data_IF_632359718240
#
_entry.id   IF_632359718240
#
_cell.length_a   1.000
_cell.length_b   1.000
_cell.length_c   1.000
_cell.angle_alpha   90.00
_cell.angle_beta   90.00
_cell.angle_gamma   90.00
#
_symmetry.space_group_name_H-M   'P 1'
#
loop_
_entity.id
_entity.type
_entity.pdbx_description
1 polymer ?
#
# COMPACT_ATOMS: atom_id res chain seq x y z
N UNK A 1 -14.50 -39.42 34.32
CA UNK A 1 -15.01 -38.23 34.02
C UNK A 1 -14.45 -37.20 33.44
N UNK A 2 -13.70 -36.42 34.80
CA UNK A 2 -13.05 -34.78 34.65
C UNK A 2 -12.30 -35.12 33.46
N UNK A 3 -11.08 -35.60 33.34
CA UNK A 3 -10.52 -35.97 31.99
C UNK A 3 -10.67 -35.66 30.70
N UNK A 4 -11.63 -36.28 30.44
CA UNK A 4 -12.52 -36.36 28.98
C UNK A 4 -13.30 -35.50 29.12
N UNK A 5 -13.82 -34.39 29.92
CA UNK A 5 -14.49 -33.71 29.27
C UNK A 5 -13.58 -32.44 29.25
N UNK A 6 -12.32 -32.15 29.97
CA UNK A 6 -11.18 -30.97 29.62
C UNK A 6 -10.84 -31.30 28.32
N UNK A 7 -10.58 -32.37 27.91
CA UNK A 7 -9.93 -32.72 26.39
C UNK A 7 -10.97 -32.36 25.24
N UNK A 8 -12.37 -32.79 25.45
CA UNK A 8 -13.61 -32.36 25.15
C UNK A 8 -13.72 -30.78 24.37
N UNK A 9 -13.39 -29.70 25.59
CA UNK A 9 -13.61 -28.48 25.77
C UNK A 9 -12.09 -27.51 24.92
N UNK A 10 -10.98 -28.12 25.21
CA UNK A 10 -9.76 -28.00 24.69
C UNK A 10 -10.07 -28.13 23.44
N UNK A 11 -10.37 -29.31 22.53
CA UNK A 11 -11.10 -29.73 21.03
C UNK A 11 -11.84 -28.50 21.02
N UNK A 12 -12.94 -28.40 21.27
CA UNK A 12 -13.69 -27.44 20.68
C UNK A 12 -13.02 -25.94 20.77
N UNK A 13 -12.35 -25.51 21.46
CA UNK A 13 -11.68 -24.73 21.49
C UNK A 13 -11.07 -24.31 20.32
N UNK A 14 -10.07 -25.39 19.69
CA UNK A 14 -9.08 -25.27 18.67
C UNK A 14 -9.80 -25.16 17.59
N UNK A 15 -11.10 -26.15 17.44
CA UNK A 15 -11.68 -25.66 16.09
C UNK A 15 -12.71 -24.28 16.27
N UNK A 16 -12.93 -23.97 17.17
CA UNK A 16 -13.71 -22.86 16.82
C UNK A 16 -12.33 -21.67 16.80
N UNK A 17 -11.49 -21.88 17.13
CA UNK A 17 -10.24 -20.85 17.07
C UNK A 17 -9.84 -21.27 15.08
N UNK A 18 -9.58 -22.45 14.93
CA UNK A 18 -9.42 -22.62 13.13
C UNK A 18 -10.60 -22.14 12.87
N UNK A 19 -11.77 -22.17 12.72
CA UNK A 19 -12.91 -21.43 12.00
C UNK A 19 -12.82 -20.42 11.81
N UNK A 20 -12.34 -19.74 13.13
CA UNK A 20 -12.13 -18.36 13.54
C UNK A 20 -10.96 -17.92 12.20
N UNK A 21 -9.99 -18.49 12.34
CA UNK A 21 -8.81 -18.54 11.35
C UNK A 21 -9.20 -18.69 9.66
N UNK A 22 -10.14 -19.78 9.84
CA UNK A 22 -10.37 -19.77 8.42
C UNK A 22 -11.09 -18.77 8.07
N UNK A 23 -12.24 -18.21 8.42
CA UNK A 23 -12.96 -17.06 8.17
C UNK A 23 -12.42 -15.86 8.20
N UNK A 24 -11.00 -15.57 8.50
CA UNK A 24 -10.27 -14.39 8.82
C UNK A 24 -9.82 -14.43 7.14
N UNK A 25 -8.93 -15.66 6.82
CA UNK A 25 -8.12 -15.85 5.76
C UNK A 25 -9.05 -15.35 4.35
N UNK A 26 -10.36 -16.00 4.29
CA UNK A 26 -11.55 -15.78 3.42
C UNK A 26 -11.89 -14.62 3.23
N UNK A 27 -11.69 -13.66 4.17
CA UNK A 27 -12.20 -12.23 4.37
C UNK A 27 -11.02 -11.59 3.15
N UNK A 28 -9.81 -11.70 3.70
CA UNK A 28 -8.57 -11.27 3.86
C UNK A 28 -8.20 -11.85 2.03
N UNK A 29 -9.07 -12.38 1.72
CA UNK A 29 -8.47 -13.13 0.03
C UNK A 29 -9.31 -12.59 -0.86
N UNK A 30 -10.49 -12.18 -0.24
CA UNK A 30 -11.53 -11.21 -1.31
C UNK A 30 -11.21 -10.24 -1.25
N UNK A 31 -10.79 -9.56 0.45
CA UNK A 31 -10.05 -7.87 0.16
C UNK A 31 -8.88 -7.45 -1.18
N UNK A 32 -8.41 -8.99 -0.95
CA UNK A 32 -6.87 -8.64 -1.99
C UNK A 32 -7.63 -8.83 -3.57
N UNK A 33 -8.41 -9.64 -3.86
CA UNK A 33 -9.16 -9.91 -4.68
C UNK A 33 -9.77 -8.73 -5.38
N UNK A 34 -10.56 -7.99 -4.63
CA UNK A 34 -11.44 -6.30 -4.79
C UNK A 34 -10.19 -5.57 -4.87
N UNK A 35 -8.61 -5.65 -4.20
CA UNK A 35 -7.66 -4.27 -4.88
C UNK A 35 -7.03 -4.91 -5.89
N UNK A 36 -7.26 -6.25 -6.13
CA UNK A 36 -5.93 -6.81 -7.28
C UNK A 36 -6.95 -5.70 -8.83
N UNK A 37 -8.58 -6.11 -8.92
CA UNK A 37 -9.28 -5.91 -9.66
C UNK A 37 -9.27 -4.29 -9.54
N UNK A 38 -9.44 -3.59 -8.22
CA UNK A 38 -8.94 -1.77 -9.17
C UNK A 38 -7.63 -1.88 -9.51
N UNK A 39 -6.57 -2.69 -9.44
CA UNK A 39 -5.43 -2.07 -9.71
C UNK A 39 -5.08 -2.68 -11.36
N UNK A 40 -6.00 -3.52 -11.78
CA UNK A 40 -5.88 -4.00 -13.06
C UNK A 40 -4.54 -5.15 -13.37
N UNK A 41 -3.99 -5.48 -12.06
CA UNK A 41 -2.97 -5.94 -12.16
C UNK A 41 -3.15 -7.90 -11.80
N UNK A 42 -2.96 -8.77 -13.17
CA UNK A 42 -3.29 -10.16 -12.87
C UNK A 42 -2.39 -10.61 -11.93
N UNK A 43 -1.26 -10.39 -11.79
CA UNK A 43 0.14 -10.61 -11.47
C UNK A 43 -0.14 -10.94 -9.61
N UNK A 44 -0.89 -9.90 -8.90
CA UNK A 44 -1.65 -9.80 -7.41
C UNK A 44 -2.56 -10.93 -7.11
N UNK A 45 -3.24 -11.17 -8.02
CA UNK A 45 -3.73 -12.93 -8.24
C UNK A 45 -3.27 -13.97 -8.33
N UNK A 46 -2.00 -14.22 -9.23
CA UNK A 46 -1.68 -15.34 -9.40
C UNK A 46 -0.97 -15.44 -7.96
N UNK A 47 -0.43 -14.74 -7.53
CA UNK A 47 0.39 -14.94 -5.78
C UNK A 47 -0.41 -14.62 -4.76
N UNK A 48 -1.76 -14.18 -4.65
CA UNK A 48 -2.98 -14.95 -4.10
C UNK A 48 -4.02 -16.40 -4.10
N UNK A 49 -3.39 -16.67 -5.32
CA UNK A 49 -4.01 -18.01 -5.55
C UNK A 49 -2.99 -18.82 -5.00
N UNK A 50 -1.68 -18.79 -4.86
CA UNK A 50 -0.46 -19.47 -4.46
C UNK A 50 0.02 -19.39 -3.44
N UNK A 51 -0.87 -18.39 -2.30
CA UNK A 51 -0.71 -18.60 -0.96
C UNK A 51 -2.31 -19.15 0.04
N UNK A 52 -3.30 -19.12 -1.28
CA UNK A 52 -4.37 -19.79 -0.85
C UNK A 52 -4.03 -21.41 -1.04
N UNK A 53 -2.96 -21.77 -1.45
CA UNK A 53 -2.81 -23.65 -1.79
C UNK A 53 -1.91 -23.65 -0.56
N UNK A 54 -1.23 -22.74 0.34
CA UNK A 54 -0.16 -22.90 1.43
C UNK A 54 -1.02 -22.50 2.51
N UNK A 55 -2.32 -22.23 2.70
CA UNK A 55 -2.83 -21.41 4.02
C UNK A 55 -2.98 -21.66 5.34
N UNK A 56 -2.26 -22.98 5.37
CA UNK A 56 -1.93 -23.27 6.89
C UNK A 56 -1.21 -22.60 8.29
N UNK A 57 0.17 -21.96 7.65
CA UNK A 57 1.06 -21.16 8.06
C UNK A 57 1.03 -19.58 7.51
N UNK A 58 0.12 -19.07 6.84
CA UNK A 58 0.42 -17.98 5.97
C UNK A 58 -0.92 -16.24 6.19
N UNK A 59 -1.12 -16.84 7.34
CA UNK A 59 -2.42 -15.99 7.67
C UNK A 59 -1.37 -14.29 7.77
N UNK A 60 -0.01 -14.32 8.64
CA UNK A 60 0.23 -13.13 8.69
C UNK A 60 1.02 -12.62 7.53
N UNK A 61 1.12 -13.49 6.15
CA UNK A 61 2.12 -12.86 5.25
C UNK A 61 0.95 -12.60 4.29
N UNK A 62 -0.32 -13.15 4.23
CA UNK A 62 -1.63 -12.81 3.39
C UNK A 62 -1.43 -11.42 4.20
N UNK A 63 -1.79 -11.28 5.69
CA UNK A 63 -2.37 -9.84 6.11
C UNK A 63 -1.17 -8.52 5.92
N UNK A 64 0.12 -9.28 5.50
CA UNK A 64 0.77 -8.13 5.43
C UNK A 64 0.61 -7.81 3.75
N UNK A 65 0.45 -9.01 3.15
CA UNK A 65 -0.10 -9.05 1.22
C UNK A 65 -0.91 -7.84 1.07
N UNK A 66 -2.01 -7.89 1.63
CA UNK A 66 -3.36 -7.22 1.74
C UNK A 66 -2.52 -5.58 2.21
N UNK A 67 -1.73 -5.69 3.22
CA UNK A 67 -1.56 -4.16 3.45
C UNK A 67 -0.66 -3.34 2.57
N UNK A 68 0.16 -4.46 2.37
CA UNK A 68 0.88 -3.63 1.11
C UNK A 68 -0.06 -3.38 -0.26
N UNK A 69 -0.69 -4.02 -0.44
CA UNK A 69 -1.22 -4.03 -1.66
C UNK A 69 -2.02 -2.92 -1.68
N UNK A 70 -2.99 -2.44 -0.24
CA UNK A 70 -3.85 -1.11 0.04
C UNK A 70 -2.89 0.16 -0.39
N UNK A 71 -1.64 -0.10 0.33
CA UNK A 71 -0.56 1.19 0.71
C UNK A 71 -0.27 1.69 -0.82
N UNK A 72 0.22 0.78 -1.70
CA UNK A 72 0.24 0.53 -3.37
C UNK A 72 -0.94 0.99 -4.09
N UNK A 73 -2.39 0.57 -3.59
CA UNK A 73 -3.28 1.34 -4.16
C UNK A 73 -3.41 3.24 -3.94
N UNK A 74 -3.36 3.64 -2.64
CA UNK A 74 -3.25 4.56 -2.26
C UNK A 74 -2.11 5.51 -2.88
N UNK A 75 -1.19 4.97 -3.10
CA UNK A 75 0.14 5.76 -3.83
C UNK A 75 0.00 6.21 -5.54
N UNK A 76 -1.30 4.90 -5.47
CA UNK A 76 -1.40 4.82 -7.23
C UNK A 76 -2.29 5.70 -7.34
N UNK A 77 -3.23 6.16 -6.51
CA UNK A 77 -4.54 6.60 -6.11
C UNK A 77 -4.06 8.48 -6.75
N UNK A 78 -3.21 8.70 -5.25
CA UNK A 78 -2.16 9.66 -5.27
C UNK A 78 -1.82 10.25 -6.03
N UNK A 79 -0.65 9.73 -7.27
CA UNK A 79 -0.67 10.49 -8.10
C UNK A 79 -1.00 10.35 -9.70
N UNK A 80 -2.45 9.56 -9.81
CA UNK A 80 -3.31 9.93 -10.40
C UNK A 80 -4.02 11.62 -10.05
N UNK A 81 -4.61 11.68 -8.99
CA UNK A 81 -4.93 12.75 -8.50
C UNK A 81 -4.16 14.06 -9.21
N UNK A 82 -2.70 13.57 -8.44
CA UNK A 82 -1.65 14.98 -9.01
C UNK A 82 -1.40 15.24 -10.23
N UNK A 83 -1.70 13.92 -11.12
CA UNK A 83 -1.70 14.40 -12.59
C UNK A 83 -3.22 14.90 -12.80
N UNK A 84 -4.47 14.88 -12.42
CA UNK A 84 -5.39 15.35 -12.61
C UNK A 84 -5.55 16.91 -12.30
N UNK A 85 -5.28 16.68 -11.28
CA UNK A 85 -5.13 18.52 -10.82
C UNK A 85 -4.05 19.16 -12.10
N UNK A 86 -2.88 18.42 -12.06
CA UNK A 86 -1.58 19.17 -13.38
C UNK A 86 -2.66 20.12 -14.33
N UNK A 87 -3.09 19.07 -14.90
CA UNK A 87 -4.14 18.76 -15.90
C UNK A 87 -5.52 19.74 -16.17
N UNK A 88 -5.98 19.83 -14.85
CA UNK A 88 -6.95 20.93 -14.66
C UNK A 88 -6.47 21.98 -14.42
N UNK A 89 -5.48 22.33 -14.09
CA UNK A 89 -4.88 23.41 -14.03
C UNK A 89 -4.10 24.19 -15.29
N UNK A 90 -3.60 23.26 -15.84
CA UNK A 90 -3.32 23.42 -17.41
C UNK A 90 -4.34 24.08 -18.22
N UNK A 91 -5.55 23.75 -18.20
CA UNK A 91 -6.80 23.76 -18.76
C UNK A 91 -7.27 24.98 -18.91
N UNK A 92 -7.17 25.52 -17.43
CA UNK A 92 -8.18 26.43 -16.50
C UNK A 92 -7.18 27.71 -17.07
N UNK A 93 -5.74 27.31 -16.97
CA UNK A 93 -4.92 28.35 -17.67
C UNK A 93 -4.81 28.78 -19.32
N UNK A 94 -4.93 27.61 -20.04
CA UNK A 94 -5.33 27.79 -21.51
C UNK A 94 -6.67 28.74 -21.73
N UNK A 95 -8.05 28.21 -20.80
CA UNK A 95 -9.07 29.00 -20.98
C UNK A 95 -8.94 30.33 -20.69
N UNK A 96 -8.18 30.19 -19.58
CA UNK A 96 -8.04 32.03 -19.39
C UNK A 96 -7.43 33.07 -20.44
N UNK A 97 -6.58 32.50 -20.60
CA UNK A 97 -5.93 33.27 -22.05
C UNK A 97 -6.28 33.18 -23.76
N UNK A 98 -7.30 32.12 -23.47
CA UNK A 98 -8.10 32.01 -24.98
C UNK A 98 -9.64 33.12 -25.08
N UNK A 99 -9.15 33.99 -25.98
CA UNK A 99 -10.33 34.96 -26.02
C UNK A 99 -11.74 34.19 -26.95
N UNK A 100 -11.82 33.25 -27.36
CA UNK A 100 -12.68 32.16 -27.92
C UNK A 100 -13.35 31.17 -26.86
N UNK A 101 -12.40 30.62 -26.47
CA UNK A 101 -13.13 29.72 -25.71
C UNK A 101 -13.73 29.84 -24.30
N UNK A 102 -13.35 31.57 -23.92
CA UNK A 102 -13.16 31.80 -22.27
C UNK A 102 -14.86 31.93 -22.40
N UNK A 103 -15.23 30.80 -22.34
CA UNK A 103 -17.06 30.87 -22.00
C UNK A 103 -17.42 30.22 -20.68
N UNK A 104 -18.49 30.63 -20.17
CA UNK A 104 -19.27 30.48 -18.79
C UNK A 104 -19.61 28.37 -19.08
N UNK A 105 -19.98 28.18 -20.40
CA UNK A 105 -19.72 26.59 -20.21
C UNK A 105 -18.04 26.04 -20.02
N UNK A 106 -17.44 26.57 -21.00
CA UNK A 106 -16.10 25.56 -20.79
C UNK A 106 -15.73 25.89 -19.56
N UNK A 107 -15.75 27.12 -18.58
CA UNK A 107 -15.62 27.11 -16.93
C UNK A 107 -16.14 26.42 -15.85
N UNK A 108 -17.70 25.86 -16.25
CA UNK A 108 -18.31 24.84 -15.66
C UNK A 108 -18.00 23.33 -16.07
N UNK A 109 -17.36 23.33 -17.08
CA UNK A 109 -16.78 22.10 -17.27
C UNK A 109 -15.81 21.37 -15.97
N UNK A 110 -15.22 22.60 -16.21
CA UNK A 110 -13.62 22.79 -14.81
C UNK A 110 -14.02 22.78 -13.68
N UNK A 111 -15.11 23.64 -13.29
CA UNK A 111 -16.00 23.62 -11.92
C UNK A 111 -16.42 22.32 -11.81
N UNK A 112 -17.03 21.21 -12.63
CA UNK A 112 -17.58 20.09 -11.92
C UNK A 112 -16.17 18.67 -12.30
N UNK A 113 -15.05 19.03 -13.15
CA UNK A 113 -14.04 17.86 -12.86
C UNK A 113 -13.19 18.80 -11.65
N UNK A 114 -13.06 19.54 -11.17
CA UNK A 114 -12.72 19.58 -10.00
C UNK A 114 -13.62 19.49 -8.89
N UNK A 115 -14.65 19.35 -9.17
CA UNK A 115 -15.54 18.92 -8.13
C UNK A 115 -15.57 17.24 -7.83
N UNK A 116 -15.09 16.50 -9.18
CA UNK A 116 -15.14 15.26 -8.98
C UNK A 116 -13.78 15.06 -8.03
N UNK A 117 -12.83 15.47 -8.83
CA UNK A 117 -11.55 15.75 -7.76
C UNK A 117 -11.34 15.83 -6.20
N UNK A 118 -12.22 16.52 -6.02
CA UNK A 118 -12.30 17.01 -4.43
C UNK A 118 -12.78 15.88 -3.71
N UNK A 119 -13.95 14.96 -4.28
CA UNK A 119 -14.60 13.66 -3.95
C UNK A 119 -13.50 12.58 -3.80
N UNK A 120 -12.79 12.81 -4.86
CA UNK A 120 -11.85 11.49 -5.36
C UNK A 120 -10.90 12.04 -4.24
N UNK A 121 -10.47 13.02 -3.77
CA UNK A 121 -9.77 13.10 -2.73
C UNK A 121 -10.14 12.76 -1.35
N UNK A 122 -11.10 12.84 -1.32
CA UNK A 122 -11.91 12.44 0.44
C UNK A 122 -12.13 11.29 0.05
N UNK A 123 -12.35 10.14 -0.71
CA UNK A 123 -12.08 8.58 -0.78
C UNK A 123 -10.84 8.54 -0.53
N UNK A 124 -9.66 8.80 -1.20
CA UNK A 124 -8.09 8.60 -0.87
C UNK A 124 -8.00 8.80 0.48
N UNK A 125 -8.49 9.76 1.13
CA UNK A 125 -8.14 10.48 2.34
C UNK A 125 -8.71 9.31 3.88
N UNK A 126 -9.98 8.47 3.07
CA UNK A 126 -10.65 7.62 3.96
C UNK A 126 -10.15 6.06 3.65
N UNK A 127 -9.46 6.06 2.54
CA UNK A 127 -8.88 4.87 2.22
C UNK A 127 -7.00 4.97 2.26
N UNK A 128 -6.66 5.60 3.01
CA UNK A 128 -5.21 5.85 3.65
C UNK A 128 -5.28 5.69 4.76
N UNK A 129 -6.83 6.48 5.74
CA UNK A 129 -6.68 6.37 7.00
C UNK A 129 -7.23 4.69 7.51
N UNK A 130 -7.48 3.40 6.36
CA UNK A 130 -7.92 2.51 6.72
C UNK A 130 -6.48 1.49 6.77
N UNK A 131 -4.92 2.29 6.29
CA UNK A 131 -3.58 1.67 6.06
C UNK A 131 -3.45 1.68 8.03
N UNK A 132 -2.31 0.54 8.32
CA UNK A 132 -1.90 0.42 9.55
C UNK A 132 -1.04 1.74 9.72
N UNK A 133 -0.49 2.41 8.65
CA UNK A 133 0.75 3.24 8.69
C UNK A 133 0.46 4.33 7.72
N UNK A 134 -0.76 5.27 7.58
CA UNK A 134 -0.94 6.27 6.71
C UNK A 134 0.19 6.79 6.17
N UNK A 135 -0.01 6.88 4.88
CA UNK A 135 0.68 8.31 4.27
C UNK A 135 0.39 9.39 4.42
N UNK A 136 1.51 10.31 4.32
CA UNK A 136 1.52 11.80 4.33
C UNK A 136 1.42 12.43 3.41
N UNK A 137 -0.21 12.41 2.91
CA UNK A 137 -0.81 13.02 1.59
C UNK A 137 -1.33 13.97 2.24
N UNK A 138 -0.72 15.23 1.30
CA UNK A 138 -1.20 16.60 1.20
C UNK A 138 -3.29 17.05 0.90
N UNK A 139 -3.54 16.89 1.68
CA UNK A 139 -4.77 17.43 1.28
C UNK A 139 -5.89 18.44 2.08
N UNK A 140 -5.12 19.87 2.50
CA UNK A 140 -6.26 20.88 2.88
C UNK A 140 -7.36 20.90 2.27
N UNK A 141 -8.40 20.90 3.03
CA UNK A 141 -9.54 21.58 2.38
C UNK A 141 -9.40 23.02 2.52
N UNK A 142 -8.90 23.88 3.32
CA UNK A 142 -9.01 25.56 3.20
C UNK A 142 -8.28 25.79 1.52
N UNK A 143 -7.32 25.20 1.13
CA UNK A 143 -6.72 25.17 -0.31
C UNK A 143 -8.14 24.54 -0.94
N UNK A 144 -8.62 23.78 -0.77
CA UNK A 144 -9.90 23.41 -1.77
C UNK A 144 -10.96 24.42 -2.55
N UNK A 145 -11.26 24.62 -1.15
CA UNK A 145 -12.08 25.92 -1.21
C UNK A 145 -12.22 26.76 -1.85
N UNK A 146 -10.32 27.43 -1.59
CA UNK A 146 -10.43 28.31 -2.08
C UNK A 146 -10.18 28.44 -3.56
N UNK A 147 -9.67 26.92 -3.96
CA UNK A 147 -9.91 26.71 -5.45
C UNK A 147 -11.18 27.06 -6.18
N UNK A 148 -12.25 26.04 -5.05
CA UNK A 148 -13.39 26.66 -5.66
C UNK A 148 -14.20 27.59 -5.87
N UNK A 149 -13.95 28.17 -5.03
CA UNK A 149 -14.48 29.74 -5.05
C UNK A 149 -13.98 30.98 -5.84
N UNK A 150 -12.38 30.69 -6.61
CA UNK A 150 -12.01 31.21 -7.65
C UNK A 150 -12.80 30.89 -8.97
N UNK A 151 -12.94 29.06 -8.51
CA UNK A 151 -13.98 29.03 -9.89
C UNK A 151 -15.14 29.17 -10.05
N UNK A 152 -15.96 29.02 -9.17
CA UNK A 152 -17.15 29.61 -9.11
C UNK A 152 -17.21 31.61 -9.97
N UNK A 153 -16.37 32.31 -8.50
CA UNK A 153 -16.43 33.65 -9.08
C UNK A 153 -15.92 33.80 -11.04
N UNK A 154 -14.95 33.26 -11.39
CA UNK A 154 -15.09 33.18 -12.79
C UNK A 154 -16.13 33.04 -13.90
N UNK A 155 -16.81 32.04 -13.44
CA UNK A 155 -18.33 31.32 -13.84
C UNK A 155 -19.32 32.60 -13.72
N UNK A 156 -19.32 32.80 -12.53
CA UNK A 156 -19.83 34.13 -12.69
C UNK A 156 -19.70 35.68 -13.08
N UNK A 157 -18.30 35.68 -13.04
CA UNK A 157 -17.75 37.06 -14.14
C UNK A 157 -17.88 36.13 -15.77
N UNK A 158 -18.16 35.15 -16.03
CA UNK A 158 -18.31 35.22 -17.47
C UNK A 158 -20.06 34.93 -17.75
N UNK A 159 -20.57 34.58 -17.05
CA UNK A 159 -22.12 34.34 -17.00
C UNK A 159 -22.61 35.51 -17.08
N UNK A 160 -21.86 36.88 -16.15
CA UNK A 160 -21.84 38.35 -16.72
C UNK A 160 -21.56 39.30 -17.70
N UNK A 161 -21.15 38.40 -19.22
CA UNK A 161 -20.17 38.65 -20.10
C UNK A 161 -18.81 39.28 -19.78
N UNK A 162 -18.09 38.81 -18.62
CA UNK A 162 -16.68 40.08 -18.68
C UNK A 162 -15.89 39.22 -18.37
N UNK A 163 -15.19 38.60 -19.24
CA UNK A 163 -14.09 37.81 -19.33
C UNK A 163 -12.56 38.02 -18.80
N UNK A 164 -12.71 39.54 -18.99
CA UNK A 164 -11.45 40.22 -17.99
C UNK A 164 -11.36 40.56 -16.89
N UNK A 165 -13.10 40.49 -16.23
CA UNK A 165 -13.07 39.79 -15.26
C UNK A 165 -12.70 38.68 -14.22
N UNK A 166 -13.03 37.53 -15.03
CA UNK A 166 -12.95 36.24 -14.73
C UNK A 166 -11.32 35.91 -14.59
N UNK A 167 -10.70 36.51 -15.90
CA UNK A 167 -9.57 36.14 -15.79
C UNK A 167 -8.54 35.83 -14.80
N UNK A 168 -8.24 36.64 -13.68
CA UNK A 168 -7.48 36.94 -12.62
C UNK A 168 -8.02 35.51 -11.87
N UNK A 169 -9.39 35.23 -11.66
CA UNK A 169 -9.50 34.14 -10.66
C UNK A 169 -9.23 32.77 -11.42
N UNK A 170 -9.69 32.72 -12.87
CA UNK A 170 -9.02 31.62 -13.41
C UNK A 170 -7.51 31.44 -13.49
N UNK A 171 -6.74 32.29 -13.35
CA UNK A 171 -5.02 31.75 -13.18
C UNK A 171 -5.13 31.76 -11.84
N UNK A 172 -5.76 32.51 -10.48
CA UNK A 172 -6.03 31.59 -9.13
C UNK A 172 -6.14 30.57 -8.92
N UNK A 173 -7.20 30.19 -9.58
CA UNK A 173 -7.36 28.82 -9.39
C UNK A 173 -6.51 28.15 -10.06
N UNK A 174 -6.35 27.91 -11.17
CA UNK A 174 -4.95 27.17 -11.80
C UNK A 174 -3.85 27.05 -11.41
N UNK A 175 -3.23 28.07 -10.84
CA UNK A 175 -1.95 28.19 -9.98
C UNK A 175 -2.57 27.69 -8.13
N UNK A 176 -3.23 27.63 -8.03
CA UNK A 176 -3.40 26.88 -6.62
C UNK A 176 -3.68 24.99 -7.21
N UNK A 177 -4.45 24.84 -7.82
CA UNK A 177 -4.14 23.62 -8.50
C UNK A 177 -3.01 22.91 -8.71
N UNK A 178 -1.77 23.67 -9.35
CA UNK A 178 -1.12 23.47 -9.73
C UNK A 178 -0.09 23.20 -8.50
N UNK A 179 -0.49 24.12 -7.33
CA UNK A 179 0.82 24.19 -6.18
C UNK A 179 0.02 22.80 -5.23
N UNK A 180 -1.31 22.33 -5.59
CA UNK A 180 -1.73 21.09 -4.84
C UNK A 180 -1.49 19.86 -5.54
N UNK A 181 -1.12 19.78 -6.95
CA UNK A 181 -0.42 18.61 -7.72
C UNK A 181 0.89 18.47 -7.35
N UNK A 182 1.56 20.19 -7.12
CA UNK A 182 3.20 19.57 -6.86
C UNK A 182 2.93 18.88 -5.60
N UNK A 183 2.43 20.19 -4.61
CA UNK A 183 2.35 19.31 -3.36
C UNK A 183 2.46 17.48 -2.87
N UNK A 184 0.97 17.16 -3.74
CA UNK A 184 0.74 15.60 -3.94
C UNK A 184 2.24 14.69 -4.53
N UNK A 185 3.11 15.12 -5.80
CA UNK A 185 3.69 14.55 -6.20
C UNK A 185 5.42 15.07 -4.89
N UNK A 186 5.51 15.65 -4.89
CA UNK A 186 7.05 15.89 -3.70
C UNK A 186 6.45 15.05 -2.87
N UNK A 187 5.44 15.25 -1.93
CA UNK A 187 4.84 13.74 -0.76
C UNK A 187 5.63 12.41 -1.40
N UNK A 188 5.04 11.94 -2.78
CA UNK A 188 4.84 10.52 -3.29
C UNK A 188 6.40 10.23 -3.13
N UNK A 189 6.84 10.88 -3.82
CA UNK A 189 8.79 11.00 -4.13
C UNK A 189 9.60 11.30 -3.08
N UNK A 190 9.27 12.10 -1.72
CA UNK A 190 9.79 11.90 -0.62
C UNK A 190 9.10 10.15 0.02
N UNK A 191 7.83 9.86 -0.01
CA UNK A 191 7.90 8.66 0.48
C UNK A 191 8.28 7.20 -0.02
N UNK A 192 8.68 7.64 -1.14
CA UNK A 192 9.43 6.54 -1.83
C UNK A 192 10.58 6.33 -1.70
N UNK A 193 11.39 7.94 -1.20
CA UNK A 193 12.57 7.84 -1.17
C UNK A 193 12.85 6.74 0.35
N UNK A 194 12.31 7.54 1.45
CA UNK A 194 11.88 6.88 2.67
C UNK A 194 11.70 5.25 2.52
N UNK A 195 11.02 4.71 1.48
CA UNK A 195 10.75 3.43 1.62
C UNK A 195 12.00 2.82 1.26
N UNK A 196 12.37 3.47 0.20
CA UNK A 196 14.19 2.50 -0.52
C UNK A 196 14.88 2.38 0.26
N UNK A 197 14.92 3.73 1.15
CA UNK A 197 15.93 3.65 2.73
C UNK A 197 15.47 2.68 3.77
N UNK A 198 14.57 2.50 3.79
CA UNK A 198 14.30 1.42 4.76
C UNK A 198 14.13 -0.32 4.25
N UNK A 199 13.84 -0.44 2.94
CA UNK A 199 14.46 -1.44 2.39
C UNK A 199 15.28 -1.98 2.11
N UNK A 200 16.61 -0.99 1.92
CA UNK A 200 17.66 -1.27 2.37
C UNK A 200 18.28 -1.84 3.21
N UNK A 201 18.22 -1.07 4.50
CA UNK A 201 18.22 -1.25 5.96
C UNK A 201 17.77 -3.00 6.33
N UNK A 202 16.25 -3.59 5.63
CA UNK A 202 15.92 -4.45 5.84
C UNK A 202 16.66 -5.84 5.34
N UNK A 203 17.33 -5.58 3.55
CA UNK A 203 17.82 -6.42 3.36
C UNK A 203 19.30 -6.50 3.85
N UNK A 204 20.05 -5.48 4.37
CA UNK A 204 20.77 -5.58 5.04
C UNK A 204 20.67 -6.63 6.44
N UNK A 205 19.75 -5.90 7.15
CA UNK A 205 19.85 -7.02 8.15
C UNK A 205 18.76 -8.42 7.75
N UNK A 206 18.45 -8.50 6.86
CA UNK A 206 18.26 -10.10 6.03
C UNK A 206 19.46 -11.11 5.83
N UNK A 207 20.33 -10.07 5.26
CA UNK A 207 21.73 -10.51 5.30
C UNK A 207 22.67 -11.15 6.28
N UNK A 208 22.39 -9.93 7.26
CA UNK A 208 23.47 -10.69 8.51
C UNK A 208 22.64 -11.68 9.03
N UNK A 209 21.53 -11.53 9.17
CA UNK A 209 20.45 -13.26 9.53
C UNK A 209 20.77 -14.30 8.88
N UNK A 210 21.15 -14.35 7.57
CA UNK A 210 21.40 -15.39 6.42
C UNK A 210 22.82 -15.73 6.81
N UNK A 211 23.58 -14.83 7.17
CA UNK A 211 24.87 -15.19 7.21
C UNK A 211 24.93 -16.56 9.08
N UNK A 212 24.72 -15.10 9.69
CA UNK A 212 24.43 -15.97 11.08
C UNK A 212 23.65 -17.19 10.80
N UNK A 213 23.04 -17.81 10.17
CA UNK A 213 22.38 -18.88 10.20
C UNK A 213 22.88 -20.03 9.67
N UNK A 214 23.69 -19.52 8.65
CA UNK A 214 24.84 -19.78 7.69
C UNK A 214 25.74 -20.55 8.81
N UNK A 215 26.14 -19.79 9.53
CA UNK A 215 27.78 -20.40 10.51
C UNK A 215 26.43 -21.39 11.44
N UNK A 216 25.76 -20.72 11.45
CA UNK A 216 25.25 -21.98 12.81
C UNK A 216 24.89 -23.24 12.18
N UNK A 217 24.16 -23.54 10.91
CA UNK A 217 24.26 -24.74 10.26
C UNK A 217 25.21 -25.22 10.08
N UNK A 218 26.27 -24.48 9.48
CA UNK A 218 27.71 -25.28 9.20
C UNK A 218 28.27 -26.11 10.70
N UNK A 219 28.25 -25.06 11.88
CA UNK A 219 28.50 -25.73 13.21
C UNK A 219 27.66 -26.91 13.26
N UNK A 220 26.13 -27.21 13.66
CA UNK A 220 25.57 -28.01 13.06
C UNK A 220 25.97 -29.06 12.86
N UNK A 221 25.99 -29.33 11.77
CA UNK A 221 26.39 -29.72 10.48
C UNK A 221 27.82 -30.67 11.27
N UNK A 222 28.67 -29.94 11.87
CA UNK A 222 30.08 -30.43 12.28
C UNK A 222 29.90 -31.03 13.22
N UNK A 223 28.98 -30.52 14.29
CA UNK A 223 28.52 -31.25 15.82
C UNK A 223 27.99 -33.20 15.63
N UNK A 224 26.76 -32.77 14.23
CA UNK A 224 26.43 -34.10 14.23
C UNK A 224 27.32 -35.29 13.48
N UNK A 225 28.27 -34.62 12.62
CA UNK A 225 28.84 -35.55 12.14
C UNK A 225 30.11 -36.11 13.26
N UNK A 226 30.40 -35.47 14.29
CA UNK A 226 31.21 -35.80 15.32
C UNK A 226 30.38 -36.21 16.46
N UNK A 227 29.12 -36.95 16.74
CA UNK A 227 28.40 -36.95 17.48
C UNK A 227 28.16 -38.16 17.53
N UNK A 228 29.54 -38.83 18.22
CA UNK A 228 28.92 -40.92 18.29
C UNK A 228 27.15 -41.05 19.19
N UNK A 229 26.65 -41.47 18.53
CA UNK A 229 25.25 -41.57 19.05
C UNK A 229 24.66 -42.25 20.68
N UNK A 230 24.74 -40.47 21.19
CA UNK A 230 24.62 -41.07 22.53
C UNK A 230 23.08 -39.83 22.58
N UNK A 231 21.61 -40.55 22.72
CA UNK A 231 20.67 -40.21 22.49
C UNK A 231 20.12 -38.67 23.17
N UNK A 232 20.81 -38.12 24.33
CA UNK A 232 21.09 -36.98 24.94
C UNK A 232 21.34 -35.74 23.73
N UNK A 233 22.79 -36.02 23.40
CA UNK A 233 23.26 -35.67 22.10
C UNK A 233 22.49 -35.06 20.80
N UNK A 234 21.71 -36.45 20.29
CA UNK A 234 20.91 -36.21 19.56
C UNK A 234 19.68 -34.85 19.58
N UNK A 235 18.95 -35.25 20.79
CA UNK A 235 18.05 -34.21 21.32
C UNK A 235 18.28 -33.35 21.22
N UNK A 236 19.57 -32.68 21.52
CA UNK A 236 20.08 -30.76 21.32
C UNK A 236 20.17 -30.70 20.15
N UNK A 237 20.76 -31.55 19.20
CA UNK A 237 20.99 -31.30 17.34
C UNK A 237 19.76 -31.03 16.67
N UNK A 238 18.77 -32.28 17.52
CA UNK A 238 17.30 -31.91 17.09
C UNK A 238 16.14 -30.61 17.04
N UNK A 239 16.61 -29.74 18.53
CA UNK A 239 16.27 -29.22 18.82
C UNK A 239 16.64 -27.55 18.31
N UNK A 240 17.98 -27.94 18.35
CA UNK A 240 18.96 -26.32 17.51
C UNK A 240 18.56 -26.33 16.24
N UNK A 241 18.20 -27.79 15.39
CA UNK A 241 17.81 -27.75 13.97
C UNK A 241 16.30 -27.36 14.03
N UNK A 242 15.69 -27.27 14.73
CA UNK A 242 14.21 -26.95 14.53
C UNK A 242 14.67 -25.09 15.16
N UNK A 243 15.27 -25.17 15.85
CA UNK A 243 15.28 -23.32 16.14
C UNK A 243 15.86 -22.54 15.23
N UNK A 244 16.77 -23.42 13.94
CA UNK A 244 17.55 -23.16 12.69
C UNK A 244 16.35 -22.76 12.02
N UNK A 245 15.33 -24.04 11.58
CA UNK A 245 14.26 -23.63 10.78
C UNK A 245 13.34 -22.94 10.95
N UNK A 246 12.91 -22.30 12.26
CA UNK A 246 12.28 -21.16 12.51
C UNK A 246 12.35 -19.91 12.50
N UNK A 247 14.31 -19.53 12.25
CA UNK A 247 15.03 -18.27 12.00
C UNK A 247 14.87 -18.42 10.35
N UNK A 248 15.44 -19.28 9.60
CA UNK A 248 14.77 -19.39 8.18
C UNK A 248 13.52 -18.76 7.86
N UNK A 249 12.63 -19.46 8.68
CA UNK A 249 11.40 -19.25 7.87
C UNK A 249 10.96 -17.41 8.52
N UNK A 250 11.72 -16.63 9.58
CA UNK A 250 11.75 -15.67 9.49
C UNK A 250 12.21 -14.92 8.78
N UNK A 251 13.35 -15.01 8.03
CA UNK A 251 13.81 -14.32 6.86
C UNK A 251 12.97 -14.79 5.94
N UNK A 252 12.99 -15.81 5.91
CA UNK A 252 11.82 -16.00 4.43
C UNK A 252 10.98 -14.98 4.31
N UNK A 253 10.20 -14.67 5.57
CA UNK A 253 8.95 -13.83 5.75
C UNK A 253 9.55 -13.01 5.03
N UNK A 254 10.36 -12.31 5.91
CA UNK A 254 11.07 -10.33 5.86
C UNK A 254 11.56 -10.30 4.19
N UNK A 255 11.92 -11.80 3.35
CA UNK A 255 12.27 -11.14 2.34
C UNK A 255 11.17 -11.45 0.76
N UNK A 256 10.37 -12.05 1.86
CA UNK A 256 8.90 -12.13 0.78
C UNK A 256 8.38 -10.61 1.15
N UNK A 257 8.16 -10.15 2.15
CA UNK A 257 7.56 -8.71 2.79
C UNK A 257 8.16 -7.52 1.74
N UNK A 258 9.66 -7.45 1.48
CA UNK A 258 10.31 -6.63 0.56
C UNK A 258 9.91 -7.10 -0.68
N UNK A 259 10.48 -8.30 -1.12
CA UNK A 259 9.62 -8.44 -2.56
C UNK A 259 8.81 -7.87 -3.07
N UNK A 260 7.32 -8.39 -2.27
CA UNK A 260 6.40 -7.70 -2.72
C UNK A 260 6.23 -5.80 -2.82
N UNK A 261 6.92 -5.25 -2.05
CA UNK A 261 6.95 -3.85 -1.98
C UNK A 261 8.14 -3.60 -3.27
N UNK A 262 8.74 -3.99 -3.59
CA UNK A 262 10.27 -3.88 -4.79
C UNK A 262 10.16 -4.30 -5.26
N UNK A 263 9.47 -4.29 -6.94
CA UNK A 263 9.14 -5.53 -7.98
C UNK A 263 10.83 -5.93 -8.37
N UNK A 264 12.32 -4.53 -7.97
CA UNK A 264 13.67 -5.23 -8.59
C UNK A 264 13.88 -6.35 -7.86
N UNK A 265 13.69 -6.49 -6.54
CA UNK A 265 13.82 -7.75 -5.46
C UNK A 265 13.14 -8.76 -5.93
N UNK A 266 11.75 -8.44 -6.38
CA UNK A 266 10.80 -9.85 -6.61
C UNK A 266 11.48 -10.87 -8.19
N UNK A 267 11.38 -9.86 -8.95
CA UNK A 267 12.30 -10.55 -10.03
C UNK A 267 13.64 -11.36 -9.75
N UNK A 268 14.43 -10.90 -8.47
CA UNK A 268 15.86 -12.13 -8.23
C UNK A 268 15.15 -12.82 -7.47
N UNK A 269 14.09 -13.28 -6.83
CA UNK A 269 14.11 -14.02 -5.66
C UNK A 269 12.63 -15.07 -5.98
N UNK A 270 11.82 -14.72 -7.17
CA UNK A 270 11.14 -15.70 -7.39
C UNK A 270 10.73 -16.23 -8.90
#
# INVERSE_FOLDING_TARGET
>A
PKKQDKEKEELLRRLEEAEKQSDKTEKLLKELEELSKKLEKEELFDKADKLKQNAKNQQQNLEQLVELTKRFYVEKKAEQLADKLDKLSDKQEKLANSEKENTEQNQNEINLAFKDVQKELQDLDQENKELKDPLEIPNDKNEQEDVKKDLQKAADELNKNQPKKAQPKQKSAAAKMKEMSQKMAQAMDSGEMEQMQEDAKLLRQILDNLLAFSFDQERLIKTTNTAQTRSLELNKVLKKQQDLKQQFKHVDDSLFAVSTRNPRISELIL
#
